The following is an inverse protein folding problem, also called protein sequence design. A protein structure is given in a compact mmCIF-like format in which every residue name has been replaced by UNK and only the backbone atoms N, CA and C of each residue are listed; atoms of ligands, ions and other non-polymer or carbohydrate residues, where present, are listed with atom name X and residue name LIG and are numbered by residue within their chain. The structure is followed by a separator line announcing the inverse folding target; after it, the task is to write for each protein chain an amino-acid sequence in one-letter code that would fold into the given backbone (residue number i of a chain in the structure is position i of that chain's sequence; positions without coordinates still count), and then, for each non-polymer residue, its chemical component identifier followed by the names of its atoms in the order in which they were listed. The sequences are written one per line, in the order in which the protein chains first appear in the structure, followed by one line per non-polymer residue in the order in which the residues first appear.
data_IF_336205707369
#
_entry.id   IF_336205707369
#
_cell.length_a   1.000
_cell.length_b   1.000
_cell.length_c   1.000
_cell.angle_alpha   90.00
_cell.angle_beta   90.00
_cell.angle_gamma   90.00
#
_symmetry.space_group_name_H-M   'P 1'
#
loop_
_entity.id
_entity.type
_entity.pdbx_description
1 polymer ?
#
# COMPACT_ATOMS: atom_id res chain seq x y z
N UNK A 1 44.33 -59.17 -35.16
CA UNK A 1 44.18 -59.16 -33.78
C UNK A 1 44.05 -57.53 -33.19
N UNK A 2 42.79 -56.94 -33.75
CA UNK A 2 42.92 -55.11 -34.12
C UNK A 2 41.68 -55.20 -33.06
N UNK A 3 42.66 -53.92 -31.60
CA UNK A 3 42.29 -53.80 -30.91
C UNK A 3 41.50 -52.47 -30.38
N UNK A 4 40.31 -52.08 -30.81
CA UNK A 4 39.48 -50.97 -30.82
C UNK A 4 39.30 -50.23 -29.38
N UNK A 5 40.68 -49.04 -29.20
CA UNK A 5 40.29 -48.72 -27.93
C UNK A 5 38.84 -48.12 -28.16
N UNK A 6 37.99 -48.02 -27.08
CA UNK A 6 36.53 -47.38 -26.25
C UNK A 6 36.73 -46.03 -25.80
N UNK A 7 36.57 -45.19 -26.76
CA UNK A 7 36.15 -43.92 -26.32
C UNK A 7 35.17 -43.99 -25.08
N UNK A 8 36.20 -43.57 -24.00
CA UNK A 8 35.40 -43.81 -22.57
C UNK A 8 35.03 -42.01 -22.18
N UNK A 9 35.40 -40.82 -22.88
CA UNK A 9 35.32 -39.28 -22.21
C UNK A 9 33.58 -38.62 -22.54
N UNK A 10 32.27 -39.31 -22.99
CA UNK A 10 30.99 -39.52 -22.72
C UNK A 10 30.89 -39.36 -21.39
N UNK A 11 31.03 -40.01 -20.19
CA UNK A 11 30.24 -40.10 -19.09
C UNK A 11 30.97 -38.75 -17.83
N UNK A 12 32.20 -38.25 -18.19
CA UNK A 12 32.38 -37.28 -17.38
C UNK A 12 32.12 -35.79 -17.81
N UNK A 13 31.90 -35.36 -19.15
CA UNK A 13 31.40 -34.09 -19.54
C UNK A 13 29.88 -34.15 -19.05
N UNK A 14 28.94 -35.23 -19.14
CA UNK A 14 27.51 -35.54 -18.59
C UNK A 14 27.38 -34.91 -17.02
N UNK A 15 28.97 -35.39 -16.40
CA UNK A 15 28.58 -35.41 -14.61
C UNK A 15 28.88 -34.07 -14.96
N UNK A 16 29.29 -33.21 -15.61
CA UNK A 16 29.49 -31.76 -15.11
C UNK A 16 28.35 -30.88 -15.01
N UNK A 17 28.01 -31.11 -16.61
CA UNK A 17 27.23 -30.34 -17.42
C UNK A 17 25.09 -30.38 -17.17
N UNK A 18 24.89 -31.78 -16.38
CA UNK A 18 23.73 -31.67 -15.50
C UNK A 18 23.55 -31.13 -14.92
N UNK A 19 24.03 -30.52 -13.40
CA UNK A 19 24.20 -29.58 -12.69
C UNK A 19 24.19 -28.04 -12.96
N UNK A 20 25.27 -28.00 -13.88
CA UNK A 20 25.19 -26.59 -14.70
C UNK A 20 23.74 -26.18 -15.51
N UNK A 21 23.16 -27.25 -15.92
CA UNK A 21 22.03 -27.10 -16.83
C UNK A 21 20.63 -26.60 -15.95
N UNK A 22 20.68 -27.80 -14.69
CA UNK A 22 19.70 -27.70 -13.69
C UNK A 22 19.88 -26.79 -13.00
N UNK A 23 21.28 -25.86 -12.79
CA UNK A 23 21.04 -24.57 -12.02
C UNK A 23 20.36 -23.31 -12.71
N UNK A 24 20.88 -23.05 -14.01
CA UNK A 24 20.15 -23.12 -15.37
C UNK A 24 18.91 -22.08 -15.16
N UNK A 25 18.53 -23.59 -15.41
CA UNK A 25 16.69 -24.14 -15.24
C UNK A 25 16.16 -23.25 -14.31
N UNK A 26 16.89 -23.56 -12.66
CA UNK A 26 15.93 -23.15 -11.66
C UNK A 26 16.15 -21.40 -11.69
N UNK A 27 17.32 -21.06 -12.44
CA UNK A 27 17.74 -19.60 -11.87
C UNK A 27 16.59 -18.86 -12.79
N UNK A 28 16.58 -19.90 -14.46
CA UNK A 28 15.65 -18.99 -14.98
C UNK A 28 14.37 -19.01 -14.75
N UNK A 29 13.66 -20.16 -14.40
CA UNK A 29 12.58 -20.54 -13.78
C UNK A 29 12.44 -19.17 -12.45
N UNK A 30 13.56 -19.05 -11.28
CA UNK A 30 13.15 -18.10 -10.81
C UNK A 30 13.00 -16.42 -10.99
N UNK A 31 14.03 -16.39 -11.93
CA UNK A 31 13.78 -14.98 -12.79
C UNK A 31 12.32 -14.40 -13.48
N UNK A 32 11.69 -15.70 -13.85
CA UNK A 32 10.64 -15.39 -14.87
C UNK A 32 9.57 -15.70 -13.63
N UNK A 33 9.77 -16.55 -12.15
CA UNK A 33 8.95 -16.32 -10.79
C UNK A 33 8.96 -14.49 -10.82
N UNK A 34 10.29 -14.15 -10.35
CA UNK A 34 10.54 -13.10 -9.63
C UNK A 34 9.91 -11.61 -10.51
N UNK A 35 9.74 -11.88 -12.19
CA UNK A 35 9.09 -10.93 -12.55
C UNK A 35 7.70 -11.30 -12.79
N UNK A 36 6.91 -12.17 -12.80
CA UNK A 36 5.67 -12.98 -13.10
C UNK A 36 4.69 -12.56 -11.65
N UNK A 37 5.17 -11.92 -10.76
CA UNK A 37 4.28 -11.62 -9.31
C UNK A 37 3.88 -9.90 -9.11
N UNK A 38 2.20 -9.24 -9.12
CA UNK A 38 2.63 -8.23 -8.55
C UNK A 38 2.17 -8.31 -7.03
N UNK A 39 3.46 -7.69 -6.36
CA UNK A 39 3.56 -7.71 -4.71
C UNK A 39 2.09 -7.01 -4.10
N UNK A 40 1.48 -6.29 -5.02
CA UNK A 40 0.47 -5.28 -4.43
C UNK A 40 -0.77 -6.44 -4.68
N UNK A 41 -0.97 -7.79 -4.85
CA UNK A 41 -1.55 -8.51 -5.23
C UNK A 41 -1.65 -9.99 -4.03
N UNK A 42 -0.80 -9.72 -3.13
CA UNK A 42 -1.04 -10.23 -1.93
C UNK A 42 -2.02 -9.86 -0.72
N UNK A 43 -3.18 -10.45 -0.54
CA UNK A 43 -4.50 -9.90 0.33
C UNK A 43 -3.76 -9.92 1.94
N UNK A 44 -4.23 -8.67 2.37
CA UNK A 44 -3.75 -8.11 3.68
C UNK A 44 -4.46 -9.15 4.90
N UNK A 45 -3.73 -9.59 5.92
CA UNK A 45 -4.60 -10.20 6.55
C UNK A 45 -5.48 -10.11 7.21
N UNK A 46 -5.12 -8.58 7.44
CA UNK A 46 -6.55 -7.05 8.52
C UNK A 46 -7.59 -7.27 7.12
N UNK A 47 -7.77 -7.72 6.04
CA UNK A 47 -9.04 -7.84 5.26
C UNK A 47 -10.17 -8.42 5.98
N UNK A 48 -11.31 -7.81 6.54
CA UNK A 48 -12.32 -8.05 7.20
C UNK A 48 -12.39 -8.07 8.74
N UNK A 49 -10.89 -7.53 9.00
CA UNK A 49 -11.14 -7.51 10.80
C UNK A 49 -11.16 -5.90 10.78
N UNK A 50 -11.69 -5.92 12.00
CA UNK A 50 -11.53 -4.18 12.54
C UNK A 50 -10.49 -3.43 12.51
N UNK A 51 -10.81 -2.25 11.63
CA UNK A 51 -9.66 -1.19 11.98
C UNK A 51 -8.99 -1.44 13.13
N UNK A 52 -7.09 -0.93 13.40
CA UNK A 52 -6.94 -0.55 14.41
C UNK A 52 -7.59 0.55 15.46
N UNK A 53 -6.98 0.16 16.83
CA UNK A 53 -8.22 1.25 17.85
C UNK A 53 -6.99 2.18 18.34
N UNK A 54 -6.39 2.27 17.37
CA UNK A 54 -4.96 3.21 18.04
C UNK A 54 -5.66 5.23 17.45
N UNK A 55 -5.84 5.61 18.14
CA UNK A 55 -5.94 7.40 18.60
C UNK A 55 -5.07 7.74 18.02
N UNK A 56 -4.76 9.01 17.09
CA UNK A 56 -3.88 9.69 16.43
C UNK A 56 -4.20 11.12 17.12
N UNK A 57 -3.22 11.60 17.68
CA UNK A 57 -3.28 13.01 17.59
C UNK A 57 -3.14 13.84 16.38
N UNK A 58 -3.56 14.60 16.16
CA UNK A 58 -3.58 15.70 15.04
C UNK A 58 -2.33 15.98 14.64
N UNK A 59 -2.14 15.86 13.16
CA UNK A 59 -0.42 16.46 12.50
C UNK A 59 -0.78 18.25 12.97
N UNK A 60 0.00 18.67 13.96
CA UNK A 60 0.26 19.94 14.22
C UNK A 60 0.55 21.36 13.45
N UNK A 61 -0.45 21.92 13.54
CA UNK A 61 -0.35 23.14 12.20
C UNK A 61 -1.37 22.78 11.01
N UNK A 62 -1.83 21.83 11.06
CA UNK A 62 -2.70 21.83 9.92
C UNK A 62 -4.04 22.18 9.92
N UNK A 63 -4.51 22.96 9.18
CA UNK A 63 -6.03 23.76 9.30
C UNK A 63 -6.65 23.08 8.03
N UNK A 64 -7.70 23.03 8.36
CA UNK A 64 -9.12 23.33 6.78
C UNK A 64 -10.07 24.27 6.99
N UNK A 65 -10.41 24.99 6.24
CA UNK A 65 -11.18 26.19 6.12
C UNK A 65 -11.31 27.24 7.46
N UNK A 66 -9.74 27.62 7.77
CA UNK A 66 -9.87 28.14 9.44
C UNK A 66 -9.23 27.70 10.34
N UNK A 67 -10.18 26.31 10.57
CA UNK A 67 -10.10 25.21 11.54
C UNK A 67 -9.26 24.63 11.64
N UNK A 68 -8.12 24.06 12.72
CA UNK A 68 -7.49 22.94 13.30
C UNK A 68 -7.85 21.65 12.82
N UNK A 69 -7.22 21.25 11.81
CA UNK A 69 -7.62 19.64 11.04
C UNK A 69 -7.43 18.73 12.56
N UNK A 70 -8.66 17.79 12.81
CA UNK A 70 -8.94 16.61 13.39
C UNK A 70 -7.57 15.68 13.50
N UNK A 71 -7.37 14.79 14.38
CA UNK A 71 -6.08 13.48 14.46
C UNK A 71 -7.53 12.22 14.20
N UNK A 72 -7.04 10.88 14.54
CA UNK A 72 -7.54 10.38 13.93
C UNK A 72 -8.44 9.78 15.23
N UNK A 73 -9.67 9.48 15.16
CA UNK A 73 -10.09 8.42 16.30
C UNK A 73 -11.23 7.13 15.49
N UNK A 74 -10.43 6.40 16.22
CA UNK A 74 -11.13 4.48 15.76
C UNK A 74 -12.69 4.83 15.85
N UNK A 75 -13.32 5.34 16.52
CA UNK A 75 -14.85 5.42 16.74
C UNK A 75 -15.60 6.37 15.33
N UNK A 76 -14.74 6.95 14.83
CA UNK A 76 -15.20 7.71 13.69
C UNK A 76 -14.84 6.23 11.99
N UNK A 77 -14.68 5.62 12.12
CA UNK A 77 -14.72 4.73 11.58
C UNK A 77 -16.13 3.44 11.08
N UNK A 78 -16.56 4.09 12.17
CA UNK A 78 -18.20 3.49 12.46
C UNK A 78 -18.87 3.91 11.76
N UNK A 79 -20.29 3.57 11.03
CA UNK A 79 -21.04 4.73 10.51
C UNK A 79 -21.05 5.20 8.64
N UNK A 80 -19.56 5.31 8.48
CA UNK A 80 -19.14 5.79 7.37
C UNK A 80 -18.10 4.90 6.85
N UNK A 81 -17.97 4.57 5.13
CA UNK A 81 -17.23 4.39 4.76
C UNK A 81 -15.64 5.03 5.02
N UNK A 82 -14.85 4.61 4.92
CA UNK A 82 -13.48 6.09 5.28
C UNK A 82 -12.44 5.14 4.34
N UNK A 83 -11.59 5.74 3.74
CA UNK A 83 -10.12 6.08 2.95
C UNK A 83 -9.40 6.39 3.61
N UNK A 84 -8.58 5.75 3.94
CA UNK A 84 -7.63 5.89 4.74
C UNK A 84 -6.07 5.85 4.23
N UNK A 85 -5.11 7.04 3.66
CA UNK A 85 -3.90 6.97 3.37
C UNK A 85 -3.19 7.58 4.25
N UNK A 86 -2.08 6.57 3.98
CA UNK A 86 -0.70 6.48 4.90
C UNK A 86 0.54 6.69 4.03
N UNK A 87 1.29 7.97 4.66
CA UNK A 87 1.78 9.12 3.82
C UNK A 87 3.12 9.80 4.22
N UNK A 88 3.95 10.53 3.85
CA UNK A 88 4.47 11.29 4.15
C UNK A 88 5.04 12.13 3.62
N UNK A 89 5.70 13.12 3.75
CA UNK A 89 6.71 14.63 3.05
C UNK A 89 7.75 13.92 2.75
N UNK A 90 8.63 12.73 3.03
CA UNK A 90 9.59 12.78 2.63
C UNK A 90 9.74 11.15 0.98
N UNK A 91 8.13 10.96 1.09
CA UNK A 91 8.04 9.99 -0.03
C UNK A 91 7.52 11.16 -1.38
N UNK A 92 8.35 10.03 -1.70
CA UNK A 92 8.65 10.66 -3.50
C UNK A 92 7.14 10.24 -4.15
N UNK A 93 6.89 8.80 -4.13
CA UNK A 93 5.62 8.33 -4.40
C UNK A 93 4.42 8.97 -4.51
N UNK A 94 4.08 9.60 -3.08
CA UNK A 94 3.03 10.30 -2.17
C UNK A 94 2.95 11.78 -2.94
N UNK A 95 3.91 12.30 -3.67
CA UNK A 95 3.65 13.93 -3.78
C UNK A 95 3.11 13.26 -5.42
N UNK A 96 3.42 11.70 -6.07
CA UNK A 96 2.78 11.65 -7.25
C UNK A 96 1.33 11.08 -7.24
N UNK A 97 0.72 10.99 -5.78
CA UNK A 97 -0.84 10.69 -5.96
C UNK A 97 -1.28 11.87 -5.34
N UNK A 98 -0.65 12.98 -5.24
CA UNK A 98 -1.44 14.11 -4.19
C UNK A 98 -2.42 14.38 -5.20
N UNK A 99 -2.44 14.86 -6.22
CA UNK A 99 -3.46 15.44 -7.15
C UNK A 99 -4.59 14.48 -7.25
N UNK A 100 -4.55 13.13 -7.16
CA UNK A 100 -5.49 11.85 -7.69
C UNK A 100 -6.29 11.50 -5.67
N UNK A 101 -5.61 11.96 -5.10
CA UNK A 101 -6.22 12.32 -3.87
C UNK A 101 -7.27 13.25 -3.23
N UNK A 102 -6.28 14.33 -4.15
CA UNK A 102 -7.62 15.95 -4.40
C UNK A 102 -8.27 15.61 -4.69
N UNK A 103 -8.40 14.72 -5.81
CA UNK A 103 -9.44 14.50 -6.97
C UNK A 103 -10.56 13.50 -6.28
N UNK A 104 -10.00 12.57 -5.49
CA UNK A 104 -10.92 11.72 -4.39
C UNK A 104 -11.58 12.26 -3.51
N UNK A 105 -10.74 13.32 -3.22
CA UNK A 105 -11.59 14.00 -1.67
C UNK A 105 -13.08 15.06 -2.27
N UNK A 106 -12.80 14.96 -3.46
CA UNK A 106 -14.43 15.62 -3.98
C UNK A 106 -15.62 15.07 -3.41
N UNK A 107 -15.59 13.28 -3.18
CA UNK A 107 -16.70 12.81 -3.14
C UNK A 107 -16.58 12.62 -2.27
N UNK A 108 -18.39 13.38 -1.78
CA UNK A 108 -18.65 13.34 -0.56
C UNK A 108 -19.82 12.04 0.08
N UNK A 109 -18.86 11.02 -1.02
CA UNK A 109 -20.03 9.79 0.15
C UNK A 109 -19.59 8.67 0.84
N UNK A 110 -17.96 9.26 1.26
CA UNK A 110 -17.28 8.68 1.65
C UNK A 110 -15.96 9.55 2.47
N UNK A 111 -15.47 9.25 3.69
CA UNK A 111 -14.32 9.84 4.39
C UNK A 111 -12.76 10.17 3.75
N UNK A 112 -11.89 10.70 3.18
CA UNK A 112 -10.90 10.63 3.09
C UNK A 112 -10.19 11.08 4.26
N UNK A 113 -9.23 10.39 4.62
CA UNK A 113 -8.09 10.68 5.76
C UNK A 113 -7.08 10.14 6.25
N UNK A 114 -6.49 10.57 6.33
CA UNK A 114 -4.49 10.66 6.28
C UNK A 114 -3.90 10.20 7.61
N UNK A 115 -2.88 9.27 7.69
CA UNK A 115 -1.67 8.68 8.36
C UNK A 115 -0.62 9.53 7.84
N UNK A 116 -0.40 10.27 9.20
CA UNK A 116 1.08 10.96 8.23
C UNK A 116 2.14 10.14 9.02
N UNK A 117 3.04 9.39 8.48
CA UNK A 117 3.52 8.26 8.98
C UNK A 117 5.10 8.45 8.98
N UNK A 118 5.96 8.88 10.40
CA UNK A 118 7.08 9.20 10.71
C UNK A 118 7.67 9.85 9.77
N UNK A 119 6.64 11.23 10.56
CA UNK A 119 7.21 12.63 9.53
C UNK A 119 7.37 13.47 10.60
N UNK A 120 7.64 14.76 10.47
CA UNK A 120 7.95 16.46 10.90
C UNK A 120 6.66 17.09 10.51
N UNK A 121 5.97 17.51 11.93
CA UNK A 121 4.77 18.61 11.51
C UNK A 121 4.80 19.55 10.33
N UNK A 122 6.08 20.18 10.54
CA UNK A 122 6.35 21.34 9.75
C UNK A 122 6.54 20.75 8.44
N UNK A 123 7.44 19.60 7.71
CA UNK A 123 7.18 18.89 6.83
C UNK A 123 6.37 18.29 5.99
N UNK A 124 5.17 18.25 7.10
CA UNK A 124 3.81 18.12 6.73
C UNK A 124 3.05 18.42 6.25
N UNK A 125 3.16 20.01 6.85
CA UNK A 125 1.91 21.15 6.35
C UNK A 125 2.82 21.85 5.04
N UNK A 126 4.13 21.48 5.27
CA UNK A 126 4.72 22.52 3.46
C UNK A 126 4.15 21.50 2.58
N UNK A 127 3.71 19.89 2.79
CA UNK A 127 4.24 19.01 1.78
C UNK A 127 2.45 19.43 1.50
N UNK A 128 1.11 19.62 2.69
CA UNK A 128 -0.02 19.75 2.18
C UNK A 128 -0.38 20.79 1.37
N UNK A 129 0.67 21.89 2.21
CA UNK A 129 0.33 23.92 1.73
C UNK A 129 0.68 23.48 -0.31
N UNK A 130 1.37 22.79 -0.29
CA UNK A 130 2.06 22.70 -1.97
C UNK A 130 1.34 21.96 -2.93
N UNK A 131 1.28 20.91 -2.33
CA UNK A 131 0.25 19.55 -2.76
C UNK A 131 -1.70 19.89 -2.73
N UNK A 132 -1.51 20.81 -1.74
CA UNK A 132 -3.23 20.97 -1.61
C UNK A 132 -3.46 19.38 -0.41
N UNK A 133 -4.50 19.96 0.32
CA UNK A 133 -4.67 18.95 1.61
C UNK A 133 -6.33 18.36 1.40
N UNK A 134 -6.27 17.15 0.49
CA UNK A 134 -7.26 16.50 0.65
C UNK A 134 -8.01 15.47 1.75
N UNK A 135 -7.47 15.66 3.15
CA UNK A 135 -8.04 15.20 4.42
C UNK A 135 -9.18 15.56 4.85
N UNK A 136 -10.08 14.89 5.23
CA UNK A 136 -11.08 15.56 6.38
C UNK A 136 -10.69 15.30 7.88
N UNK A 137 -9.51 14.28 8.21
CA UNK A 137 -8.75 14.46 9.48
C UNK A 137 -7.39 13.85 9.07
N UNK A 138 -6.32 14.11 9.76
CA UNK A 138 -4.68 13.61 9.65
C UNK A 138 -4.21 13.26 10.78
N UNK A 139 -3.90 12.04 11.34
CA UNK A 139 -3.37 11.64 12.47
C UNK A 139 -1.63 11.69 12.03
N UNK A 140 -0.93 11.66 13.48
CA UNK A 140 0.36 11.99 13.40
C UNK A 140 1.12 10.70 13.94
N UNK A 141 1.63 9.55 12.98
CA UNK A 141 2.26 8.60 13.18
C UNK A 141 3.90 8.26 13.34
N UNK A 142 4.07 9.38 14.18
CA UNK A 142 5.68 10.12 14.65
C UNK A 142 6.46 8.61 15.09
N UNK A 143 6.08 7.85 15.66
CA UNK A 143 6.68 6.55 16.04
C UNK A 143 6.80 5.31 14.99
N UNK A 144 5.71 5.40 14.18
CA UNK A 144 5.25 4.56 13.02
C UNK A 144 4.85 2.85 13.59
N UNK A 145 4.15 3.31 14.94
CA UNK A 145 3.23 2.22 15.70
C UNK A 145 1.61 2.01 15.21
N UNK A 146 1.17 2.99 14.83
CA UNK A 146 0.05 2.93 13.70
C UNK A 146 0.31 1.93 12.77
N UNK A 147 0.99 2.67 11.65
CA UNK A 147 1.38 1.72 10.86
C UNK A 147 1.74 0.60 10.97
N UNK A 148 2.33 -0.11 11.97
CA UNK A 148 2.55 -1.42 12.23
C UNK A 148 1.21 -2.00 12.18
N UNK A 149 0.27 -1.25 13.38
CA UNK A 149 -0.84 -2.11 13.93
C UNK A 149 -1.59 -1.97 12.29
N UNK A 150 -1.53 -1.29 11.51
CA UNK A 150 -2.36 -1.01 9.98
C UNK A 150 -1.75 -2.30 9.03
N UNK A 151 -0.83 -2.76 9.56
CA UNK A 151 0.53 -3.58 8.79
C UNK A 151 0.90 -3.06 7.77
N UNK A 152 1.03 -1.56 7.91
CA UNK A 152 2.11 -0.91 6.57
C UNK A 152 3.18 -1.40 6.09
N UNK A 153 3.47 -1.63 4.88
CA UNK A 153 4.72 -2.35 4.39
C UNK A 153 5.69 -1.01 4.43
N UNK A 154 5.18 -0.04 3.56
CA UNK A 154 5.80 1.44 3.19
C UNK A 154 4.65 2.09 2.71
N UNK A 155 4.89 3.40 2.60
CA UNK A 155 4.47 4.28 1.92
C UNK A 155 4.69 4.67 0.43
N UNK A 156 3.10 4.94 -0.27
CA UNK A 156 2.38 5.05 0.27
C UNK A 156 1.24 3.99 0.49
N UNK A 157 -0.02 3.69 1.13
CA UNK A 157 -0.32 2.91 1.83
C UNK A 157 -2.13 2.98 1.66
N UNK A 158 -2.89 2.77 0.88
CA UNK A 158 -4.02 3.26 0.91
C UNK A 158 -5.59 2.04 1.59
N UNK A 159 -5.98 2.68 2.31
CA UNK A 159 -7.01 1.48 2.90
C UNK A 159 -8.72 2.05 2.31
N UNK A 160 -9.21 1.16 2.94
CA UNK A 160 -11.03 1.00 2.91
C UNK A 160 -11.71 0.45 3.83
N UNK A 161 -11.64 1.45 4.95
CA UNK A 161 -13.14 0.98 6.15
C UNK A 161 -14.21 0.90 5.39
N UNK A 162 -14.82 0.26 5.69
CA UNK A 162 -16.22 -0.40 5.66
C UNK A 162 -17.26 0.49 6.71
N UNK A 163 -18.57 0.65 6.81
CA UNK A 163 -19.62 0.79 7.77
C UNK A 163 -19.29 0.45 9.13
N UNK A 164 -19.24 -0.79 9.33
CA UNK A 164 -18.62 -1.81 9.98
C UNK A 164 -17.56 -1.59 10.40
N UNK A 165 -16.69 -1.00 10.24
CA UNK A 165 -15.39 -0.46 10.83
C UNK A 165 -14.29 -1.41 10.57
N UNK A 166 -14.80 -2.46 9.27
CA UNK A 166 -13.59 -3.34 8.89
C UNK A 166 -12.89 -3.03 8.06
N UNK A 167 -11.63 -3.33 7.97
CA UNK A 167 -11.00 -3.13 6.59
C UNK A 167 -11.74 -4.07 4.98
N UNK A 168 -12.27 -3.58 4.28
CA UNK A 168 -12.64 -3.88 3.26
C UNK A 168 -11.50 -3.88 2.21
N UNK A 169 -10.64 -3.58 2.02
CA UNK A 169 -9.49 -3.12 0.98
C UNK A 169 -8.12 -2.69 1.78
N UNK A 170 -7.32 -3.46 1.00
CA UNK A 170 -5.84 -2.40 0.92
C UNK A 170 -5.34 -2.61 -0.34
N UNK A 171 -4.56 -1.20 -0.70
CA UNK A 171 -3.24 -0.44 -1.97
C UNK A 171 -2.61 -1.04 -1.44
N UNK A 172 -1.31 -1.48 -1.79
CA UNK A 172 -0.10 -1.24 -1.60
C UNK A 172 0.36 -0.45 -2.82
N UNK A 173 1.15 0.86 -2.33
CA UNK A 173 1.96 1.79 -3.20
C UNK A 173 0.91 3.15 -4.02
N UNK A 174 1.40 3.68 -4.79
CA UNK A 174 0.65 4.62 -4.98
C UNK A 174 -0.37 4.39 -5.54
N UNK A 175 -1.78 5.42 -5.80
CA UNK A 175 -2.39 5.50 -6.29
C UNK A 175 -2.01 6.08 -7.91
N UNK A 176 -2.37 5.30 -8.42
CA UNK A 176 -2.20 6.21 -10.37
C UNK A 176 -3.69 6.10 -10.88
N UNK A 177 -3.75 7.16 -12.13
CA UNK A 177 -4.85 6.70 -12.98
C UNK A 177 -5.64 5.54 -13.26
N UNK A 178 -5.09 4.75 -13.44
CA UNK A 178 -5.30 3.63 -13.76
C UNK A 178 -6.03 2.43 -12.54
N UNK A 179 -5.00 2.25 -11.50
CA UNK A 179 -5.37 1.99 -10.48
C UNK A 179 -6.64 2.71 -9.41
N UNK A 180 -6.75 3.46 -9.89
CA UNK A 180 -7.69 4.35 -9.48
C UNK A 180 -9.14 3.90 -10.14
N UNK A 181 -9.03 4.11 -11.26
CA UNK A 181 -10.23 3.77 -11.88
C UNK A 181 -10.61 2.68 -12.01
N UNK A 182 -9.74 1.53 -12.31
CA UNK A 182 -10.00 0.45 -12.09
C UNK A 182 -9.89 -0.55 -11.19
N UNK A 183 -9.46 -0.19 -9.82
CA UNK A 183 -9.46 -1.07 -8.60
C UNK A 183 -10.15 -0.23 -7.34
N UNK A 184 -9.78 1.12 -7.35
CA UNK A 184 -9.95 1.85 -5.73
C UNK A 184 -11.35 2.34 -6.22
N UNK A 185 -12.15 2.88 -6.87
CA UNK A 185 -13.15 3.17 -6.82
C UNK A 185 -14.23 2.04 -7.06
N UNK A 186 -14.13 1.33 -7.87
CA UNK A 186 -14.73 -0.08 -7.42
C UNK A 186 -14.77 -0.41 -6.31
N UNK A 187 -13.80 -0.65 -5.35
CA UNK A 187 -13.89 -1.37 -3.79
C UNK A 187 -14.50 -0.24 -3.28
N UNK A 188 -14.20 0.69 -3.40
CA UNK A 188 -15.32 1.86 -2.53
C UNK A 188 -16.63 1.79 -2.62
N UNK A 189 -16.93 1.93 -3.79
CA UNK A 189 -18.19 1.56 -4.33
C UNK A 189 -19.11 0.36 -3.58
N UNK A 190 -18.25 -0.57 -3.89
CA UNK A 190 -18.57 -2.21 -3.16
C UNK A 190 -18.37 -1.62 -1.30
N UNK A 191 -17.77 -0.94 -1.03
CA UNK A 191 -18.31 -0.98 0.37
C UNK A 191 -19.44 0.05 0.64
N UNK A 192 -19.07 1.11 -0.23
CA UNK A 192 -20.36 1.85 -0.45
C UNK A 192 -22.02 1.27 -0.22
N UNK A 193 -21.96 -0.23 -1.11
CA UNK A 193 -22.81 -0.79 -1.01
C UNK A 193 -23.10 -1.94 -0.05
N UNK A 194 -22.35 -2.15 0.78
CA UNK A 194 -22.63 -3.12 1.76
C UNK A 194 -23.28 -2.66 2.75
N UNK A 195 -24.55 -3.53 2.91
CA UNK A 195 -24.84 -3.42 4.27
C UNK A 195 -24.81 -3.28 5.70
N UNK A 196 -24.63 -2.24 6.43
CA UNK A 196 -24.36 -2.13 7.94
C UNK A 196 -24.46 -2.97 8.71
#
# INVERSE_FOLDING_TARGET
MSMTAGDSSRPRRALVLTPLALFLGLAGLFLVRLFAGDPSLIPSPLIGRPAPQTTLPPVTGLERNGAPLPGLNPADFKGAVTVVNVWASWCVPCRDEAPLLLQLSQDNRFRLVGINYKDNADNAQRFLAHFGNPFAAAGADDSGRAGIEWGVYGVPETFIVGRDGKIAYKLVGPITEDNMNSVLKPQIDKALAAAS
#
